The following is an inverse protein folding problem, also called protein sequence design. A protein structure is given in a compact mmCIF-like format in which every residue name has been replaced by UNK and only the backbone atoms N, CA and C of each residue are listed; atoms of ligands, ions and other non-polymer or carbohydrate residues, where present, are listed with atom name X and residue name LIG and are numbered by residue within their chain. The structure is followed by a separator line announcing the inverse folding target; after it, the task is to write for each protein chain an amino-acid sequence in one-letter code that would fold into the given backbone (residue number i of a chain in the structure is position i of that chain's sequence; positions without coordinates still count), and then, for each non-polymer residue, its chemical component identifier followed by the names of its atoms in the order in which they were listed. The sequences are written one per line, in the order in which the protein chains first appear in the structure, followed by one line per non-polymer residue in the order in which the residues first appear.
data_IF_738250183495
#
_entry.id   IF_738250183495
#
_cell.length_a   1.000
_cell.length_b   1.000
_cell.length_c   1.000
_cell.angle_alpha   90.00
_cell.angle_beta   90.00
_cell.angle_gamma   90.00
#
_symmetry.space_group_name_H-M   'P 1'
#
loop_
_entity.id
_entity.type
_entity.pdbx_description
1 polymer ?
#
# COMPACT_ATOMS: atom_id res chain seq x y z
N UNK A 1 4.91 2.80 -7.03
CA UNK A 1 4.47 2.88 -5.78
C UNK A 1 3.72 3.75 -5.20
N UNK A 2 3.70 3.87 -3.95
CA UNK A 2 3.09 5.00 -3.04
C UNK A 2 4.37 5.22 -2.57
N UNK A 3 4.68 6.48 -2.45
CA UNK A 3 5.74 7.17 -1.80
C UNK A 3 5.50 7.85 -0.60
N UNK A 4 5.89 7.49 0.32
CA UNK A 4 5.36 8.42 1.40
C UNK A 4 6.67 9.18 2.76
N UNK A 5 6.79 10.30 2.41
CA UNK A 5 8.14 10.83 3.03
C UNK A 5 7.72 11.23 4.42
N UNK A 6 9.19 11.07 5.66
CA UNK A 6 8.84 11.92 6.57
C UNK A 6 10.11 12.40 7.30
N UNK A 7 10.49 13.44 7.33
CA UNK A 7 10.75 14.34 7.74
C UNK A 7 11.02 14.55 9.39
N UNK A 8 12.42 14.09 10.03
CA UNK A 8 12.95 14.24 11.32
C UNK A 8 13.84 15.31 11.75
N UNK A 9 14.28 15.47 13.01
CA UNK A 9 15.29 16.15 13.03
C UNK A 9 16.56 16.30 12.37
N UNK A 10 16.92 14.83 12.37
CA UNK A 10 17.92 14.34 12.14
C UNK A 10 18.42 13.46 10.73
N UNK A 11 17.19 13.04 10.04
CA UNK A 11 16.74 12.40 9.52
C UNK A 11 15.56 12.55 8.38
N UNK A 12 15.70 11.88 6.89
CA UNK A 12 14.82 11.74 5.96
C UNK A 12 13.80 10.34 5.71
N UNK A 13 13.12 9.82 5.86
CA UNK A 13 12.54 8.41 5.74
C UNK A 13 11.46 8.87 4.30
N UNK A 14 11.73 8.00 3.59
CA UNK A 14 11.41 7.59 2.04
C UNK A 14 10.59 6.73 2.69
N UNK A 15 9.38 5.80 2.78
CA UNK A 15 8.46 4.91 2.77
C UNK A 15 8.61 4.55 1.20
N UNK A 16 8.71 3.28 1.02
CA UNK A 16 8.10 3.12 -0.27
C UNK A 16 6.95 1.78 -0.49
N UNK A 17 5.54 2.24 -0.39
CA UNK A 17 4.98 0.45 -0.54
C UNK A 17 4.98 -0.37 -1.78
N UNK A 18 5.68 -1.67 -1.18
CA UNK A 18 5.56 -2.48 -2.34
C UNK A 18 4.32 -3.49 -2.33
N UNK A 19 3.72 -3.68 -3.35
CA UNK A 19 2.44 -4.65 -3.36
C UNK A 19 2.97 -6.00 -2.56
N UNK A 20 1.98 -6.42 -2.15
CA UNK A 20 2.41 -7.17 -1.04
C UNK A 20 2.91 -8.57 -1.80
N UNK A 21 4.06 -9.30 -1.26
CA UNK A 21 4.55 -10.37 -2.33
C UNK A 21 4.10 -11.47 -2.10
N UNK A 22 2.58 -11.97 -2.99
CA UNK A 22 1.79 -13.04 -2.85
C UNK A 22 2.48 -14.08 -4.50
N UNK A 23 1.79 -15.36 -3.48
CA UNK A 23 2.52 -16.15 -4.61
C UNK A 23 1.75 -16.14 -6.30
N UNK A 24 2.86 -16.55 -7.19
CA UNK A 24 2.70 -16.25 -8.49
C UNK A 24 0.90 -17.15 -8.82
N UNK A 25 0.14 -16.21 -9.18
CA UNK A 25 -1.15 -17.18 -9.49
C UNK A 25 -1.03 -17.48 -10.81
N UNK A 26 0.09 -16.82 -11.37
CA UNK A 26 0.03 -17.02 -13.37
C UNK A 26 -0.65 -16.20 -14.28
N UNK A 27 -0.92 -15.08 -13.21
CA UNK A 27 -1.60 -14.22 -14.22
C UNK A 27 -0.81 -12.59 -14.48
N UNK A 28 -0.55 -12.16 -15.75
CA UNK A 28 0.06 -11.47 -15.80
C UNK A 28 -0.04 -10.18 -15.03
N UNK A 29 -0.63 -9.44 -14.15
CA UNK A 29 -1.27 -8.67 -13.04
C UNK A 29 0.12 -9.20 -11.83
N UNK A 30 -0.06 -10.51 -11.43
CA UNK A 30 0.57 -11.06 -10.40
C UNK A 30 2.31 -11.07 -10.44
N UNK A 31 2.97 -11.36 -12.19
CA UNK A 31 4.01 -11.09 -12.48
C UNK A 31 4.32 -9.54 -12.43
N UNK A 32 3.62 -8.84 -12.65
CA UNK A 32 4.28 -7.76 -13.12
C UNK A 32 3.94 -7.17 -11.54
N UNK A 33 3.46 -7.10 -10.78
CA UNK A 33 3.27 -6.77 -9.07
C UNK A 33 4.80 -7.25 -8.54
N UNK A 34 4.99 -8.77 -8.82
CA UNK A 34 6.65 -9.13 -8.14
C UNK A 34 7.82 -8.80 -8.97
N UNK A 35 7.26 -8.45 -10.37
CA UNK A 35 8.82 -7.32 -10.57
C UNK A 35 9.00 -6.11 -10.52
N UNK A 36 7.83 -5.73 -9.56
CA UNK A 36 7.42 -3.79 -8.96
C UNK A 36 7.88 -4.06 -7.43
N UNK A 37 7.80 -5.07 -7.02
CA UNK A 37 8.30 -5.83 -5.78
C UNK A 37 9.73 -5.53 -5.61
N UNK A 38 10.11 -6.43 -6.82
CA UNK A 38 11.69 -7.02 -6.72
C UNK A 38 12.59 -6.15 -7.03
N UNK A 39 12.19 -5.17 -8.08
CA UNK A 39 12.80 -3.98 -8.76
C UNK A 39 12.78 -2.80 -7.19
N UNK A 40 11.46 -2.81 -6.58
CA UNK A 40 11.79 -1.84 -5.31
C UNK A 40 13.03 -2.75 -4.01
N UNK A 41 12.62 -3.67 -4.28
CA UNK A 41 13.97 -4.50 -2.94
C UNK A 41 15.43 -3.87 -3.43
N UNK A 42 16.05 -4.00 -4.51
CA UNK A 42 16.99 -3.23 -5.00
C UNK A 42 17.57 -1.87 -4.45
N UNK A 43 16.42 -1.15 -4.44
CA UNK A 43 16.84 0.05 -4.80
C UNK A 43 16.32 1.20 -2.99
N UNK A 44 16.53 0.15 -2.31
CA UNK A 44 15.79 0.74 -0.31
C UNK A 44 17.12 0.00 0.22
N UNK A 45 17.13 1.35 0.98
CA UNK A 45 19.23 1.55 2.46
C UNK A 45 18.26 0.27 3.42
N UNK A 46 16.77 0.25 3.47
CA UNK A 46 16.41 -0.97 4.85
C UNK A 46 15.35 -1.28 4.49
N UNK A 47 14.77 -2.48 4.90
CA UNK A 47 13.80 -3.60 5.17
C UNK A 47 12.99 -3.29 6.49
N UNK A 48 11.53 -3.56 6.03
CA UNK A 48 11.03 -3.60 6.89
C UNK A 48 9.59 -4.72 6.86
N UNK A 49 10.02 -5.78 7.37
CA UNK A 49 9.00 -6.79 7.07
C UNK A 49 7.76 -7.00 8.36
N UNK A 50 7.06 -6.78 8.16
CA UNK A 50 5.93 -6.93 8.67
C UNK A 50 4.91 -8.50 8.69
N UNK A 51 4.87 -8.66 9.83
CA UNK A 51 4.34 -10.17 10.20
C UNK A 51 2.58 -9.87 10.99
N UNK A 52 1.92 -10.30 11.01
CA UNK A 52 1.29 -10.50 12.67
C UNK A 52 1.46 -11.34 13.19
N UNK A 53 1.34 -10.62 14.74
CA UNK A 53 1.87 -11.30 16.06
C UNK A 53 1.32 -12.12 15.89
N UNK A 54 1.81 -13.47 16.86
CA UNK A 54 1.08 -15.21 16.95
C UNK A 54 1.06 -15.82 15.51
N UNK A 55 1.30 -15.67 14.90
CA UNK A 55 1.11 -15.87 13.43
C UNK A 55 2.48 -16.37 12.48
N UNK A 56 2.73 -17.10 12.41
CA UNK A 56 3.85 -17.17 10.92
C UNK A 56 2.90 -18.40 9.89
N UNK A 57 2.86 -17.09 8.93
CA UNK A 57 2.49 -18.44 7.77
C UNK A 57 3.43 -19.08 6.30
N UNK A 58 3.28 -19.60 5.79
CA UNK A 58 3.76 -20.03 4.36
C UNK A 58 4.04 -18.53 3.56
N UNK A 59 2.90 -17.93 3.55
CA UNK A 59 3.21 -16.36 3.14
C UNK A 59 4.28 -15.93 3.64
N UNK A 60 4.15 -15.55 4.81
CA UNK A 60 5.52 -14.91 5.35
C UNK A 60 6.72 -15.34 5.05
N UNK A 61 7.05 -16.84 5.21
CA UNK A 61 7.96 -17.49 4.51
C UNK A 61 8.50 -17.13 3.20
N UNK A 62 7.22 -17.46 2.56
CA UNK A 62 8.08 -16.82 0.68
C UNK A 62 8.13 -15.14 0.67
N UNK A 63 7.47 -14.86 1.90
CA UNK A 63 8.20 -13.31 1.54
C UNK A 63 9.61 -13.33 1.88
N UNK A 64 10.14 -14.24 3.15
CA UNK A 64 11.62 -13.91 3.81
C UNK A 64 12.26 -14.36 2.80
N UNK A 65 11.83 -15.82 2.23
CA UNK A 65 12.89 -16.24 0.86
C UNK A 65 13.36 -15.33 -0.39
N UNK A 66 12.34 -13.71 0.08
CA UNK A 66 12.38 -12.99 -1.29
C UNK A 66 13.73 -12.07 -0.84
N UNK A 67 13.53 -11.88 -0.07
CA UNK A 67 14.02 -10.63 1.03
C UNK A 67 15.61 -11.45 1.88
N UNK A 68 15.67 -12.41 2.00
CA UNK A 68 16.95 -12.99 2.47
C UNK A 68 17.97 -12.94 1.77
N UNK A 69 17.99 -12.31 0.29
CA UNK A 69 18.81 -12.25 -0.60
C UNK A 69 19.23 -10.36 -0.70
N UNK A 70 18.36 -9.75 -0.07
CA UNK A 70 18.46 -8.13 -0.06
C UNK A 70 19.66 -8.05 1.16
N UNK A 71 20.49 -7.45 0.21
CA UNK A 71 21.77 -6.98 1.14
C UNK A 71 21.99 -5.52 1.97
N UNK A 72 20.57 -5.53 2.65
CA UNK A 72 20.41 -4.38 3.41
C UNK A 72 19.88 -4.90 4.66
N UNK A 73 19.92 -4.08 5.69
CA UNK A 73 19.21 -4.65 7.34
C UNK A 73 17.76 -4.81 6.83
N UNK A 74 17.64 -5.78 7.82
CA UNK A 74 16.03 -6.32 7.93
C UNK A 74 15.63 -6.07 9.42
N UNK A 75 14.57 -5.29 9.62
CA UNK A 75 14.00 -4.90 10.23
C UNK A 75 12.79 -5.76 10.79
N UNK A 76 12.25 -6.70 11.56
CA UNK A 76 10.98 -7.40 11.53
C UNK A 76 9.98 -6.82 12.56
N UNK A 77 9.03 -5.92 12.19
CA UNK A 77 7.97 -5.76 12.79
C UNK A 77 7.00 -6.60 12.86
N UNK A 78 6.69 -7.05 13.97
CA UNK A 78 5.41 -7.98 14.88
C UNK A 78 4.57 -7.11 15.30
N UNK A 79 3.62 -6.94 14.09
CA UNK A 79 2.51 -6.34 14.15
C UNK A 79 1.41 -7.17 14.67
N UNK A 80 0.02 -5.81 15.32
CA UNK A 80 -1.16 -6.53 15.98
C UNK A 80 -0.76 -6.97 17.33
N UNK A 81 0.02 -6.45 17.95
CA UNK A 81 0.29 -6.92 19.42
C UNK A 81 -0.91 -6.80 20.46
N UNK A 82 -1.43 -5.64 20.51
CA UNK A 82 -2.50 -5.28 20.77
C UNK A 82 -3.47 -6.33 21.06
N UNK A 83 -3.51 -7.24 20.13
CA UNK A 83 -4.88 -8.64 19.69
C UNK A 83 -4.50 -9.76 20.73
N UNK A 84 -3.15 -9.86 21.07
CA UNK A 84 -2.36 -10.96 22.05
C UNK A 84 -3.28 -11.48 22.99
N UNK A 85 -3.60 -11.80 23.34
CA UNK A 85 -4.22 -11.80 24.82
C UNK A 85 -3.75 -12.10 25.94
N UNK A 86 -2.42 -13.12 25.93
CA UNK A 86 -1.17 -14.06 26.95
C UNK A 86 -0.50 -12.79 26.17
N UNK A 87 0.58 -11.57 27.11
CA UNK A 87 1.77 -11.41 26.56
C UNK A 87 2.54 -12.37 26.92
N UNK A 88 2.09 -13.11 27.65
CA UNK A 88 3.88 -14.16 28.62
C UNK A 88 3.83 -15.28 27.25
N UNK A 89 2.62 -15.36 26.29
CA UNK A 89 3.14 -16.57 24.81
C UNK A 89 3.92 -15.86 23.53
N UNK A 90 3.95 -14.17 23.88
CA UNK A 90 4.47 -12.91 23.16
C UNK A 90 5.94 -12.82 23.27
N UNK A 91 6.94 -13.17 24.03
CA UNK A 91 8.48 -13.25 24.31
C UNK A 91 8.45 -14.93 23.82
N UNK A 92 8.18 -16.14 23.61
CA UNK A 92 7.84 -17.27 22.78
C UNK A 92 7.87 -17.31 21.84
N UNK A 93 7.29 -16.63 21.32
CA UNK A 93 7.11 -16.13 19.75
C UNK A 93 7.97 -15.40 19.23
N UNK A 94 8.71 -14.68 19.99
CA UNK A 94 9.71 -13.69 19.32
C UNK A 94 11.00 -14.06 19.67
N UNK A 95 10.95 -15.12 20.09
CA UNK A 95 12.23 -16.10 20.21
C UNK A 95 12.35 -17.08 19.15
N UNK A 96 11.13 -17.55 18.35
CA UNK A 96 10.94 -18.63 17.56
C UNK A 96 11.34 -17.96 16.39
N UNK A 97 10.10 -16.77 16.05
CA UNK A 97 11.00 -15.92 14.77
C UNK A 97 11.95 -15.44 14.60
N UNK A 98 12.84 -15.46 15.50
CA UNK A 98 14.07 -15.02 15.71
C UNK A 98 14.93 -15.68 14.55
N UNK A 99 14.65 -16.76 14.93
CA UNK A 99 15.55 -18.38 15.01
C UNK A 99 15.55 -18.40 12.74
N UNK A 100 14.50 -17.36 12.40
CA UNK A 100 14.15 -17.63 11.11
C UNK A 100 15.26 -16.99 10.32
N UNK A 101 15.90 -15.90 10.51
CA UNK A 101 16.44 -15.07 10.11
C UNK A 101 17.35 -14.26 10.33
N UNK A 102 18.38 -13.81 10.39
CA UNK A 102 19.10 -12.59 11.41
C UNK A 102 18.93 -11.02 11.02
N UNK A 103 17.83 -10.76 11.71
CA UNK A 103 17.05 -9.76 11.77
C UNK A 103 17.77 -8.60 12.22
N UNK A 104 17.71 -7.54 11.68
CA UNK A 104 18.94 -6.35 12.59
C UNK A 104 18.23 -5.90 13.71
N UNK A 105 16.50 -5.73 13.97
CA UNK A 105 16.01 -5.95 14.87
C UNK A 105 14.59 -6.43 14.59
N UNK A 106 14.14 -7.02 16.09
CA UNK A 106 12.40 -7.13 16.48
C UNK A 106 11.99 -6.68 16.60
N UNK A 107 10.87 -6.31 16.69
CA UNK A 107 10.09 -5.25 17.35
C UNK A 107 8.51 -5.44 17.32
N UNK A 108 7.72 -5.98 18.20
CA UNK A 108 6.46 -5.93 18.51
C UNK A 108 6.05 -4.43 18.48
N UNK A 109 5.06 -4.12 17.38
CA UNK A 109 4.32 -2.96 17.03
C UNK A 109 2.26 -3.62 17.65
N UNK A 110 2.07 -2.25 17.57
CA UNK A 110 0.60 -2.11 17.39
C UNK A 110 0.51 -0.65 16.08
N UNK A 111 0.21 -1.19 14.81
CA UNK A 111 0.16 0.18 13.98
C UNK A 111 -0.76 0.88 14.18
N UNK A 112 -2.16 0.02 14.85
CA UNK A 112 -4.07 0.67 15.62
C UNK A 112 -3.65 1.56 16.60
N UNK A 113 -2.35 1.44 17.55
CA UNK A 113 -2.49 1.65 18.52
C UNK A 113 -1.66 3.13 18.85
N UNK A 114 -0.39 2.63 17.76
CA UNK A 114 0.59 3.23 18.13
C UNK A 114 2.13 2.96 18.78
N UNK A 115 1.81 1.55 19.24
CA UNK A 115 3.02 0.87 20.03
C UNK A 115 3.84 0.57 19.98
N UNK A 116 5.07 0.69 19.91
CA UNK A 116 6.28 0.95 19.69
C UNK A 116 7.02 1.48 18.09
N UNK A 117 5.89 2.22 17.38
CA UNK A 117 6.14 3.04 15.92
C UNK A 117 7.07 3.94 16.29
N UNK A 118 7.37 4.85 17.52
CA UNK A 118 8.42 6.04 17.31
C UNK A 118 9.56 5.12 17.38
N UNK A 119 9.38 3.58 18.04
CA UNK A 119 10.97 3.01 18.43
C UNK A 119 11.26 2.11 16.77
N UNK A 120 10.31 1.64 15.81
CA UNK A 120 10.47 1.41 14.95
C UNK A 120 10.79 2.54 14.00
N UNK A 121 10.29 3.87 13.60
CA UNK A 121 11.10 4.83 13.44
C UNK A 121 12.83 5.16 13.32
N UNK A 122 12.63 5.09 15.13
CA UNK A 122 14.24 5.66 15.31
C UNK A 122 14.85 4.33 14.65
N UNK A 123 15.20 3.24 14.95
CA UNK A 123 15.65 1.91 14.39
C UNK A 123 15.63 2.24 12.85
N UNK A 124 14.56 2.81 12.12
CA UNK A 124 14.99 2.68 10.32
C UNK A 124 15.87 3.61 10.47
N UNK A 125 15.84 5.22 11.12
CA UNK A 125 16.27 6.08 10.88
C UNK A 125 17.64 5.65 11.31
N UNK A 126 18.44 5.34 11.89
CA UNK A 126 19.73 5.11 12.29
C UNK A 126 20.50 3.95 11.51
N UNK A 127 19.77 3.45 10.40
CA UNK A 127 20.14 2.57 9.39
C UNK A 127 20.00 3.33 8.06
N UNK A 128 19.35 4.51 7.77
CA UNK A 128 19.59 5.26 6.53
C UNK A 128 21.14 6.31 6.62
N UNK A 129 21.90 5.95 5.56
CA UNK A 129 23.18 6.46 4.94
C UNK A 129 23.03 7.86 4.93
N UNK A 130 24.44 8.47 5.66
CA UNK A 130 23.97 10.18 5.83
C UNK A 130 24.08 10.88 4.56
N UNK A 131 23.32 11.83 4.26
CA UNK A 131 22.92 12.24 3.00
C UNK A 131 22.07 14.06 3.34
N UNK A 132 22.15 14.58 2.48
CA UNK A 132 21.19 15.42 2.20
C UNK A 132 20.20 15.16 2.39
N UNK A 133 18.90 15.74 2.74
CA UNK A 133 17.26 15.33 2.50
C UNK A 133 16.96 16.15 1.01
N UNK A 134 16.48 14.78 0.52
CA UNK A 134 15.98 14.63 -0.93
C UNK A 134 14.77 15.99 -1.16
N UNK A 135 13.48 16.30 -0.35
CA UNK A 135 12.61 16.81 -0.36
C UNK A 135 12.39 17.74 1.03
N UNK A 136 11.78 18.76 0.56
CA UNK A 136 11.22 19.88 1.71
C UNK A 136 10.83 19.61 3.22
N UNK A 137 10.92 20.08 4.09
CA UNK A 137 10.38 19.07 5.40
C UNK A 137 8.64 19.25 5.62
N UNK A 138 8.27 20.01 5.12
CA UNK A 138 6.64 19.90 4.98
C UNK A 138 6.10 18.57 3.65
N UNK A 139 6.75 18.32 2.95
CA UNK A 139 6.76 17.02 1.83
C UNK A 139 5.89 15.66 2.79
N UNK A 140 4.97 15.22 2.36
CA UNK A 140 4.34 14.37 2.96
C UNK A 140 4.44 12.82 1.51
N UNK A 141 4.35 13.14 0.62
CA UNK A 141 4.41 12.41 -0.39
C UNK A 141 4.78 12.73 -2.42
N UNK A 142 5.56 11.92 -3.04
CA UNK A 142 6.21 12.48 -3.80
C UNK A 142 4.99 12.15 -4.97
N UNK A 143 3.64 11.24 -4.87
CA UNK A 143 2.93 11.09 -5.99
C UNK A 143 2.21 12.20 -6.11
N UNK A 144 1.83 11.97 -7.28
CA UNK A 144 1.02 13.07 -7.87
C UNK A 144 -0.27 13.04 -7.69
N UNK A 145 -1.09 13.98 -7.38
CA UNK A 145 -2.88 14.44 -6.61
C UNK A 145 -4.02 13.57 -7.47
N UNK A 146 -3.51 13.32 -8.90
CA UNK A 146 -3.81 12.20 -9.52
C UNK A 146 -4.20 10.74 -8.80
N UNK A 147 -3.29 10.60 -9.01
CA UNK A 147 -2.69 8.97 -8.07
C UNK A 147 -2.80 9.11 -6.96
N UNK A 148 -3.02 10.10 -5.62
CA UNK A 148 -3.10 10.12 -4.73
C UNK A 148 -5.36 9.96 -4.60
N UNK A 149 -5.71 10.68 -5.47
CA UNK A 149 -7.36 10.79 -5.62
C UNK A 149 -7.54 9.01 -6.10
N UNK A 150 -6.71 8.46 -7.39
CA UNK A 150 -6.84 6.91 -7.57
C UNK A 150 -6.59 5.99 -6.30
N UNK A 151 -5.69 6.41 -5.18
CA UNK A 151 -5.68 5.17 -4.46
C UNK A 151 -6.40 5.59 -3.44
N UNK A 152 -6.87 6.63 -2.85
CA UNK A 152 -8.28 6.65 -2.17
C UNK A 152 -9.16 6.34 -2.71
N UNK A 153 -9.55 6.27 -4.05
CA UNK A 153 -11.10 5.26 -4.27
C UNK A 153 -10.66 4.15 -4.05
N UNK A 154 -9.83 3.16 -4.56
CA UNK A 154 -8.99 2.43 -4.37
C UNK A 154 -9.43 1.38 -3.02
N UNK A 155 -8.71 2.41 -2.21
CA UNK A 155 -8.84 2.00 -0.91
C UNK A 155 -9.80 1.58 -0.37
N UNK A 156 -10.96 2.49 -0.90
CA UNK A 156 -12.32 2.79 -0.14
C UNK A 156 -13.41 1.25 -1.17
N UNK A 157 -12.76 0.86 -1.99
CA UNK A 157 -13.07 -0.12 -3.16
C UNK A 157 -12.74 -1.42 -2.27
N UNK A 158 -11.22 -1.04 -1.69
CA UNK A 158 -11.01 -2.64 -1.08
C UNK A 158 -11.74 -2.77 0.31
N UNK A 159 -12.08 -1.72 0.73
CA UNK A 159 -12.57 -1.65 2.35
C UNK A 159 -14.48 -2.19 2.02
N UNK A 160 -14.59 -2.23 1.10
CA UNK A 160 -16.32 -1.97 1.12
C UNK A 160 -16.40 -2.68 0.52
N UNK A 161 -15.79 -3.15 -0.48
CA UNK A 161 -15.90 -4.81 -1.31
C UNK A 161 -15.62 -5.62 -0.38
N UNK A 162 -16.35 -6.93 -0.28
CA UNK A 162 -15.70 -8.58 0.53
C UNK A 162 -15.53 -9.01 -1.22
N UNK A 163 -14.58 -10.03 -1.10
CA UNK A 163 -14.47 -11.25 -1.96
C UNK A 163 -13.34 -11.08 -3.01
N UNK A 164 -13.84 -11.29 -4.22
CA UNK A 164 -12.46 -11.14 -5.08
C UNK A 164 -12.43 -9.72 -6.08
N UNK A 165 -13.30 -9.40 -5.70
CA UNK A 165 -13.55 -7.56 -6.38
C UNK A 165 -12.35 -6.90 -6.15
N UNK A 166 -11.64 -6.62 -5.09
CA UNK A 166 -10.11 -5.63 -5.07
C UNK A 166 -8.98 -6.29 -6.11
N UNK A 167 -8.89 -7.67 -6.85
CA UNK A 167 -8.17 -7.99 -7.49
C UNK A 167 -7.83 -8.03 -8.77
N UNK A 168 -9.69 -7.05 -9.31
CA UNK A 168 -9.80 -7.09 -10.72
C UNK A 168 -10.48 -5.95 -10.92
N UNK A 169 -9.77 -5.02 -10.40
CA UNK A 169 -10.03 -3.85 -10.32
C UNK A 169 -9.10 -2.64 -10.01
N UNK A 170 -9.04 -1.78 -11.00
CA UNK A 170 -8.17 -0.49 -11.16
C UNK A 170 -9.04 0.50 -11.12
N UNK A 171 -8.31 1.86 -11.00
CA UNK A 171 -8.78 3.32 -11.23
C UNK A 171 -8.02 4.15 -11.53
N UNK A 172 -8.79 4.93 -12.77
CA UNK A 172 -8.29 5.58 -13.44
C UNK A 172 -8.59 6.98 -13.16
N UNK A 173 -7.96 8.23 -13.36
CA UNK A 173 -8.44 9.89 -13.06
C UNK A 173 -8.58 10.50 -14.64
N UNK A 174 -9.21 10.43 -15.18
CA UNK A 174 -9.67 10.90 -16.53
C UNK A 174 -9.20 12.63 -16.62
N UNK A 175 -10.50 13.39 -15.49
CA UNK A 175 -10.13 14.31 -15.20
C UNK A 175 -9.98 14.93 -14.02
N UNK A 176 -8.58 16.03 -13.49
CA UNK A 176 -8.93 16.76 -12.39
C UNK A 176 -8.18 18.19 -12.54
N UNK A 177 -9.34 18.90 -12.52
CA UNK A 177 -9.21 20.37 -12.88
C UNK A 177 -9.25 21.34 -11.15
N UNK A 178 -8.56 22.08 -11.09
CA UNK A 178 -8.80 23.39 -10.03
C UNK A 178 -10.06 24.12 -11.02
N UNK A 179 -11.10 24.34 -10.57
CA UNK A 179 -12.39 25.35 -10.67
C UNK A 179 -12.53 26.03 -9.37
N UNK A 180 -12.16 27.01 -9.23
CA UNK A 180 -12.02 28.47 -8.37
C UNK A 180 -11.66 27.67 -6.92
N UNK A 181 -12.24 27.53 -5.93
CA UNK A 181 -12.30 26.67 -4.91
C UNK A 181 -13.06 25.21 -4.40
N UNK A 182 -13.02 24.61 -6.11
CA UNK A 182 -13.29 23.61 -5.86
C UNK A 182 -12.11 22.72 -6.54
N UNK A 183 -11.76 21.59 -6.20
CA UNK A 183 -11.40 20.69 -7.43
C UNK A 183 -12.22 19.46 -7.90
N UNK A 184 -12.58 19.24 -9.67
CA UNK A 184 -13.33 18.41 -9.88
C UNK A 184 -12.69 17.21 -10.32
N UNK A 185 -13.08 16.68 -10.14
CA UNK A 185 -12.20 14.26 -10.20
C UNK A 185 -13.40 14.17 -11.25
N UNK A 186 -12.76 13.32 -12.35
CA UNK A 186 -13.69 12.48 -12.85
C UNK A 186 -12.85 10.82 -13.13
N UNK A 187 -13.40 9.83 -12.43
CA UNK A 187 -12.83 8.99 -12.10
C UNK A 187 -13.04 7.64 -12.46
N UNK A 188 -12.41 6.79 -13.38
CA UNK A 188 -13.52 5.75 -13.83
C UNK A 188 -12.68 4.25 -13.36
N UNK A 189 -13.33 3.35 -13.12
CA UNK A 189 -13.24 2.31 -12.25
C UNK A 189 -13.45 1.16 -13.37
N UNK A 190 -12.80 0.39 -13.71
CA UNK A 190 -12.02 -0.52 -14.70
C UNK A 190 -12.33 -1.82 -13.98
N UNK A 191 -13.68 -2.40 -14.04
CA UNK A 191 -13.42 -4.37 -13.90
C UNK A 191 -13.19 -5.42 -14.99
N UNK A 192 -13.33 -6.51 -14.56
CA UNK A 192 -13.54 -7.70 -15.73
C UNK A 192 -14.31 -8.69 -15.79
N UNK A 193 -15.37 -8.25 -14.73
CA UNK A 193 -16.57 -8.89 -14.78
C UNK A 193 -17.93 -8.04 -15.07
N UNK A 194 -18.88 -8.21 -15.37
CA UNK A 194 -20.39 -8.05 -14.76
C UNK A 194 -20.63 -7.76 -13.95
N UNK A 195 -20.46 -9.04 -13.33
CA UNK A 195 -20.87 -9.32 -12.00
C UNK A 195 -20.09 -8.44 -11.02
N UNK A 196 -18.93 -8.04 -10.94
CA UNK A 196 -18.09 -6.81 -9.88
C UNK A 196 -18.55 -5.96 -10.12
N UNK A 197 -19.04 -5.30 -11.07
CA UNK A 197 -19.26 -4.13 -11.62
C UNK A 197 -20.60 -3.93 -10.84
N UNK A 198 -21.74 -5.06 -10.64
CA UNK A 198 -22.70 -5.34 -10.05
C UNK A 198 -23.03 -5.06 -8.25
N UNK A 199 -21.51 -5.55 -8.10
CA UNK A 199 -21.36 -5.41 -6.52
C UNK A 199 -20.76 -3.98 -6.58
N UNK A 200 -19.93 -3.05 -7.13
CA UNK A 200 -19.20 -1.86 -6.91
C UNK A 200 -20.86 -0.71 -7.12
N UNK A 201 -21.69 -1.51 -7.82
CA UNK A 201 -22.49 0.12 -8.05
C UNK A 201 -23.32 -0.58 -7.25
N UNK A 202 -23.48 -1.78 -6.52
CA UNK A 202 -24.54 -2.38 -5.10
C UNK A 202 -26.15 -1.88 -5.91
N UNK A 203 -26.78 -2.12 -5.26
CA UNK A 203 -28.44 -1.63 -5.12
C UNK A 203 -28.40 -0.38 -4.58
N UNK A 204 -29.16 -0.22 -6.17
CA UNK A 204 -29.51 1.60 -6.16
C UNK A 204 -28.74 2.60 -6.28
N UNK A 205 -27.26 1.63 -6.47
CA UNK A 205 -26.02 2.30 -6.84
C UNK A 205 -25.39 3.03 -5.34
N UNK A 206 -26.06 2.20 -3.93
CA UNK A 206 -25.59 2.95 -2.60
C UNK A 206 -24.01 2.41 -2.73
N UNK A 207 -23.59 1.65 -3.29
CA UNK A 207 -22.25 0.87 -2.75
C UNK A 207 -21.23 2.25 -3.62
N UNK A 208 -21.58 2.20 -4.27
CA UNK A 208 -20.39 3.68 -5.41
C UNK A 208 -20.91 4.71 -4.38
N UNK A 209 -22.04 5.25 -4.52
CA UNK A 209 -22.14 6.49 -3.60
C UNK A 209 -21.14 6.31 -2.38
N UNK A 210 -21.10 5.25 -1.77
CA UNK A 210 -20.62 5.45 -0.38
C UNK A 210 -18.92 5.56 -0.85
N UNK A 211 -18.65 4.67 -1.16
CA UNK A 211 -17.09 4.56 -1.97
C UNK A 211 -16.90 6.24 -2.25
N UNK A 212 -17.93 7.05 -3.17
CA UNK A 212 -17.46 7.83 -3.57
C UNK A 212 -17.30 9.60 -2.77
N UNK A 213 -18.15 9.05 -1.67
CA UNK A 213 -18.03 9.54 -0.39
C UNK A 213 -17.08 9.61 0.84
N UNK A 214 -16.81 8.87 0.82
CA UNK A 214 -15.65 8.21 1.69
C UNK A 214 -14.30 9.07 0.79
N UNK A 215 -13.99 8.54 -0.93
CA UNK A 215 -12.73 8.94 -1.40
C UNK A 215 -12.79 10.30 -1.33
N UNK A 216 -13.76 10.95 -1.73
CA UNK A 216 -13.98 12.31 -1.55
C UNK A 216 -13.42 12.97 -0.39
N UNK A 217 -13.75 12.44 1.05
CA UNK A 217 -13.80 13.42 2.18
C UNK A 217 -11.81 12.84 2.45
N UNK A 218 -11.81 11.72 2.32
CA UNK A 218 -9.73 11.67 2.11
C UNK A 218 -9.10 12.91 1.33
N UNK A 219 -9.92 12.69 0.33
CA UNK A 219 -8.76 13.93 -1.09
C UNK A 219 -9.47 15.23 -0.32
N UNK A 220 -10.83 15.32 0.14
CA UNK A 220 -10.54 17.08 0.74
C UNK A 220 -9.62 17.25 1.55
N UNK A 221 -9.34 16.44 2.60
CA UNK A 221 -8.32 16.50 3.62
C UNK A 221 -7.32 16.60 3.30
N UNK A 222 -6.57 15.78 2.38
CA UNK A 222 -5.37 15.89 2.04
C UNK A 222 -5.02 17.43 1.00
N UNK A 223 -6.07 17.87 0.14
CA UNK A 223 -5.60 19.04 -0.56
C UNK A 223 -6.34 20.14 0.34
N UNK A 224 -6.98 20.33 1.39
CA UNK A 224 -7.75 21.57 2.24
C UNK A 224 -8.85 22.13 1.06
N UNK A 225 -9.23 21.71 0.00
CA UNK A 225 -10.14 21.94 -0.62
C UNK A 225 -11.60 21.10 -0.56
N UNK A 226 -12.51 21.99 -0.90
CA UNK A 226 -13.91 21.24 -1.82
C UNK A 226 -14.01 20.02 -3.05
N UNK A 227 -13.77 18.83 -3.08
CA UNK A 227 -13.72 18.07 -3.63
C UNK A 227 -15.33 17.85 -4.55
N UNK A 228 -15.50 17.83 -5.98
CA UNK A 228 -16.57 17.39 -6.42
C UNK A 228 -16.22 16.13 -7.17
N UNK A 229 -16.54 15.00 -6.92
CA UNK A 229 -15.74 13.55 -6.93
C UNK A 229 -17.00 12.60 -8.30
N UNK A 230 -17.05 12.60 -9.33
CA UNK A 230 -17.67 11.54 -10.20
C UNK A 230 -16.92 10.25 -10.36
N UNK A 231 -17.78 9.22 -10.28
CA UNK A 231 -17.17 7.96 -10.55
C UNK A 231 -18.20 7.19 -11.43
N UNK A 232 -17.45 6.29 -12.38
CA UNK A 232 -18.45 5.46 -12.77
C UNK A 232 -17.70 3.62 -13.37
N UNK A 233 -18.30 3.33 -13.62
CA UNK A 233 -17.96 1.99 -13.42
C UNK A 233 -17.79 1.67 -15.07
N UNK A 234 -16.83 0.43 -15.61
CA UNK A 234 -16.65 0.15 -16.48
C UNK A 234 -16.37 -1.40 -16.61
N UNK A 235 -16.73 -2.13 -17.36
CA UNK A 235 -16.60 -3.89 -17.95
C UNK A 235 -15.14 -3.60 -19.13
N UNK A 236 -14.13 -3.94 -18.56
CA UNK A 236 -13.04 -4.61 -19.77
C UNK A 236 -12.19 -6.23 -19.19
N UNK A 237 -13.08 -7.08 -20.29
CA UNK A 237 -12.16 -8.67 -19.88
C UNK A 237 -11.12 -7.79 -20.27
N UNK A 238 -10.30 -9.01 -19.51
CA UNK A 238 -9.09 -9.59 -19.53
C UNK A 238 -7.76 -8.74 -19.55
N UNK A 239 -7.99 -7.51 -19.03
CA UNK A 239 -6.67 -6.48 -19.15
C UNK A 239 -6.08 -6.82 -18.13
N UNK A 240 -6.21 -7.58 -16.63
CA UNK A 240 -5.24 -8.24 -15.79
C UNK A 240 -4.46 -8.94 -16.37
N UNK A 241 -4.86 -9.55 -17.80
CA UNK A 241 -3.76 -10.58 -18.30
C UNK A 241 -2.94 -10.27 -19.50
N UNK A 242 -3.26 -9.04 -20.05
CA UNK A 242 -2.95 -8.35 -21.07
C UNK A 242 -1.84 -6.80 -20.71
N UNK A 243 -0.66 -7.45 -20.72
CA UNK A 243 0.45 -6.84 -19.97
C UNK A 243 0.49 -5.70 -20.79
N UNK A 244 0.20 -4.79 -22.11
CA UNK A 244 -0.28 -3.67 -22.84
C UNK A 244 -1.13 -2.96 -22.06
N UNK A 245 -2.29 -3.44 -21.78
CA UNK A 245 -3.17 -2.82 -20.64
C UNK A 245 -2.88 -2.35 -19.50
N UNK A 246 -1.69 -3.68 -18.86
CA UNK A 246 -1.23 -2.92 -17.22
C UNK A 246 0.00 -2.04 -17.51
N UNK A 247 0.56 -1.59 -18.50
CA UNK A 247 0.89 -0.63 -18.31
C UNK A 247 0.14 0.81 -19.33
N UNK A 248 -0.91 0.19 -20.04
CA UNK A 248 -1.48 1.28 -20.06
C UNK A 248 -2.17 2.37 -19.08
N UNK A 249 -2.64 0.98 -18.03
CA UNK A 249 -2.60 1.71 -16.59
C UNK A 249 -2.17 1.87 -15.26
N UNK A 250 -0.65 2.01 -15.87
CA UNK A 250 0.24 2.53 -14.74
C UNK A 250 1.26 1.32 -14.20
N UNK A 251 0.56 -0.05 -14.48
CA UNK A 251 1.24 -0.83 -14.18
C UNK A 251 2.88 -1.40 -14.73
N UNK A 252 4.02 -1.41 -14.11
CA UNK A 252 5.04 -1.41 -14.77
C UNK A 252 5.82 -0.31 -14.58
N UNK A 253 5.98 0.87 -14.81
CA UNK A 253 6.79 1.86 -14.41
C UNK A 253 7.47 1.95 -13.45
N UNK A 254 8.73 1.88 -13.25
CA UNK A 254 9.89 1.70 -12.21
C UNK A 254 9.83 2.62 -11.56
N UNK A 255 9.27 2.70 -9.76
CA UNK A 255 10.21 3.81 -9.34
C UNK A 255 10.99 4.54 -9.10
#
# INVERSE_FOLDING_TARGET
SLIGVKTLPDAQILYVDTPGLHKDTGRAMSRVLNRAAQGILEGVDVLVFVIEGMRWTEEDAAVLDRIEHANVPVILAVNKVDLTADKEELLPFLQSVAEFYPFAEIIPISARKGSNLARLEAVVAERLPEGEALYDEDTMTTSSSRFMAAEFIREQITRLSHEEVPYGVTVEIENYTIDGKMIRIDALIWVEREGQKGILIGKDGEMLKEIGRRARINIENLQGMKVFLRLWVKVKGGWSDDERALRALGYGDPV
#
